data_IF_621275112816
#
_entry.id   IF_621275112816
#
_cell.length_a   1.000
_cell.length_b   1.000
_cell.length_c   1.000
_cell.angle_alpha   90.00
_cell.angle_beta   90.00
_cell.angle_gamma   90.00
#
_symmetry.space_group_name_H-M   'P 1'
#
loop_
_entity.id
_entity.type
_entity.pdbx_description
1 polymer ?
#
# COMPACT_ATOMS: atom_id res chain seq x y z
N UNK A 1 -22.78 28.40 -10.17
CA UNK A 1 -21.67 27.64 -8.99
C UNK A 1 -21.92 26.09 -9.42
N UNK A 2 -21.17 25.33 -9.63
CA UNK A 2 -21.04 23.86 -9.50
C UNK A 2 -19.97 23.56 -8.08
N UNK A 3 -20.85 23.04 -7.18
CA UNK A 3 -20.49 22.75 -6.56
C UNK A 3 -19.44 21.46 -6.92
N UNK A 4 -18.14 20.82 -6.45
CA UNK A 4 -17.31 19.48 -6.95
C UNK A 4 -18.06 18.74 -5.86
N UNK A 5 -18.48 17.46 -6.23
CA UNK A 5 -19.26 16.26 -5.78
C UNK A 5 -18.60 16.28 -4.25
N UNK A 6 -19.16 15.87 -3.67
CA UNK A 6 -18.56 15.65 -2.06
C UNK A 6 -18.19 14.06 -2.02
N UNK A 7 -16.38 13.64 -2.20
CA UNK A 7 -16.29 12.45 -2.69
C UNK A 7 -17.14 11.22 -1.00
N UNK A 8 -17.37 10.53 -1.83
CA UNK A 8 -18.51 9.47 -1.13
C UNK A 8 -17.15 9.05 0.09
N UNK A 9 -17.21 9.54 1.56
CA UNK A 9 -16.39 8.81 2.31
C UNK A 9 -16.85 7.29 2.80
N UNK A 10 -16.57 6.66 2.35
CA UNK A 10 -16.31 5.25 2.44
C UNK A 10 -15.90 5.10 3.54
N UNK A 11 -16.73 5.51 4.13
CA UNK A 11 -16.43 5.36 6.26
C UNK A 11 -16.26 3.71 5.81
N UNK A 12 -15.08 3.15 5.66
CA UNK A 12 -14.86 1.55 5.86
C UNK A 12 -15.34 0.92 7.05
N UNK A 13 -16.41 1.30 7.43
CA UNK A 13 -17.56 -0.09 8.13
C UNK A 13 -17.34 -1.39 6.96
N UNK A 14 -16.37 -1.91 6.80
CA UNK A 14 -16.62 -3.27 6.13
C UNK A 14 -16.44 -4.32 7.34
N UNK A 15 -16.47 -4.10 8.67
CA UNK A 15 -16.39 -4.73 9.83
C UNK A 15 -17.42 -5.50 10.41
N UNK A 16 -17.57 -7.08 9.91
CA UNK A 16 -18.32 -8.41 10.34
C UNK A 16 -19.66 -8.40 10.03
N UNK A 17 -19.49 -9.05 8.74
CA UNK A 17 -20.76 -9.97 8.65
C UNK A 17 -20.04 -11.11 7.49
N UNK A 18 -19.09 -11.94 7.59
CA UNK A 18 -19.25 -13.41 7.25
C UNK A 18 -19.85 -14.04 7.43
N UNK A 19 -20.95 -14.29 6.10
CA UNK A 19 -22.51 -14.95 6.58
C UNK A 19 -22.14 -16.29 7.14
N UNK A 20 -22.76 -16.50 7.73
CA UNK A 20 -22.44 -18.47 8.65
C UNK A 20 -22.41 -19.00 7.44
N UNK A 21 -22.86 -18.73 6.03
CA UNK A 21 -22.57 -19.99 4.64
C UNK A 21 -21.11 -19.69 4.46
N UNK A 22 -20.63 -18.49 3.86
CA UNK A 22 -19.32 -17.76 3.95
C UNK A 22 -18.06 -18.96 4.82
N UNK A 23 -19.12 -18.74 5.71
CA UNK A 23 -17.76 -19.09 6.86
C UNK A 23 -17.52 -20.78 6.62
N UNK A 24 -18.42 -21.48 6.59
CA UNK A 24 -18.68 -22.80 6.34
C UNK A 24 -18.16 -23.06 5.10
N UNK A 25 -18.31 -22.33 3.85
CA UNK A 25 -17.23 -22.87 2.84
C UNK A 25 -16.01 -22.35 3.08
N UNK A 26 -15.94 -21.60 3.39
CA UNK A 26 -14.56 -20.95 4.05
C UNK A 26 -13.41 -22.23 4.48
N UNK A 27 -14.52 -23.00 5.43
CA UNK A 27 -13.76 -23.75 6.26
C UNK A 27 -13.60 -25.22 5.46
N UNK A 28 -14.59 -25.38 4.82
CA UNK A 28 -14.59 -26.46 4.10
C UNK A 28 -13.81 -26.86 2.75
N UNK A 29 -13.27 -25.15 2.44
CA UNK A 29 -11.93 -24.81 1.31
C UNK A 29 -10.78 -25.38 2.32
N UNK A 30 -10.92 -24.71 3.48
CA UNK A 30 -9.75 -24.94 4.61
C UNK A 30 -9.33 -26.36 4.80
N UNK A 31 -10.48 -27.16 5.49
CA UNK A 31 -10.12 -28.60 5.29
C UNK A 31 -9.90 -29.34 4.21
N UNK A 32 -10.57 -29.49 2.95
CA UNK A 32 -9.59 -29.79 1.80
C UNK A 32 -8.54 -28.82 1.29
N UNK A 33 -8.15 -27.82 1.88
CA UNK A 33 -6.65 -27.29 1.79
C UNK A 33 -5.68 -27.75 2.86
N UNK A 34 -5.82 -28.22 3.70
CA UNK A 34 -5.19 -29.24 5.06
C UNK A 34 -4.96 -30.59 4.31
N UNK A 35 -6.21 -31.06 3.49
CA UNK A 35 -5.50 -32.69 2.93
C UNK A 35 -4.63 -32.40 2.26
N UNK A 36 -4.12 -31.44 1.42
CA UNK A 36 -3.88 -31.32 -0.06
C UNK A 36 -2.08 -31.39 0.06
N UNK A 37 -2.21 -30.23 0.78
CA UNK A 37 -0.47 -29.57 0.91
C UNK A 37 -0.79 -28.56 2.23
N UNK A 38 -0.52 -29.09 3.57
CA UNK A 38 -0.42 -28.80 4.73
C UNK A 38 1.09 -27.94 4.86
N UNK A 39 2.07 -27.67 4.50
CA UNK A 39 2.98 -26.80 4.56
C UNK A 39 3.33 -25.45 3.49
N UNK A 40 2.03 -25.66 2.47
CA UNK A 40 1.34 -24.49 1.54
C UNK A 40 0.38 -23.32 2.34
N UNK A 41 -0.29 -24.74 2.83
CA UNK A 41 -1.44 -23.75 3.71
C UNK A 41 -0.99 -23.37 4.74
N UNK A 42 -0.15 -23.74 5.98
CA UNK A 42 0.36 -23.61 6.79
C UNK A 42 1.47 -22.15 6.51
N UNK A 43 2.14 -22.07 5.88
CA UNK A 43 2.56 -20.87 4.91
C UNK A 43 2.00 -20.05 4.62
N UNK A 44 0.97 -19.57 4.18
CA UNK A 44 -0.30 -18.98 3.92
C UNK A 44 -1.05 -18.73 5.04
N UNK A 45 -1.21 -19.01 5.98
CA UNK A 45 -1.78 -17.93 7.53
C UNK A 45 -0.89 -18.01 8.33
N UNK A 46 0.34 -18.56 7.84
CA UNK A 46 1.44 -17.87 9.13
C UNK A 46 1.51 -16.46 8.46
N UNK A 47 2.13 -16.44 7.11
CA UNK A 47 2.16 -14.91 6.38
C UNK A 47 1.11 -13.96 6.53
N UNK A 48 -0.11 -14.00 6.13
CA UNK A 48 -1.56 -13.40 6.50
C UNK A 48 -1.36 -12.58 8.04
N UNK A 49 -1.41 -13.51 9.25
CA UNK A 49 -1.45 -13.48 10.34
C UNK A 49 -0.26 -11.93 10.74
N UNK A 50 1.15 -12.47 10.21
CA UNK A 50 2.27 -11.25 10.56
C UNK A 50 2.05 -10.29 9.94
N UNK A 51 1.54 -10.09 8.51
CA UNK A 51 1.14 -9.04 7.74
C UNK A 51 0.19 -8.39 8.34
N UNK A 52 -0.94 -9.04 8.54
CA UNK A 52 -2.13 -7.87 9.18
C UNK A 52 -1.69 -7.14 10.59
N UNK A 53 -0.75 -8.07 11.36
CA UNK A 53 -0.32 -7.33 12.57
C UNK A 53 0.70 -5.99 12.54
N UNK A 54 1.07 -6.38 11.41
CA UNK A 54 2.88 -5.69 11.08
C UNK A 54 2.05 -4.43 10.43
N UNK A 55 1.16 -4.34 9.91
CA UNK A 55 0.91 -3.67 8.81
C UNK A 55 0.09 -2.80 9.68
N UNK A 56 -0.69 -3.30 10.49
CA UNK A 56 -1.68 -2.59 11.73
C UNK A 56 -0.76 -1.89 13.01
N UNK A 57 0.56 -1.94 12.87
CA UNK A 57 1.22 -1.44 13.81
C UNK A 57 1.92 -0.66 13.14
N UNK A 58 2.42 -0.56 11.60
CA UNK A 58 2.99 0.16 11.15
C UNK A 58 1.81 1.63 10.40
N UNK A 59 0.56 1.48 9.84
CA UNK A 59 -0.06 1.75 10.02
C UNK A 59 -0.17 3.04 10.69
N UNK A 60 -0.64 2.59 12.19
CA UNK A 60 -0.63 3.58 13.36
C UNK A 60 0.63 4.44 13.71
N UNK A 61 1.94 4.03 13.31
CA UNK A 61 3.07 4.89 13.32
C UNK A 61 3.22 5.80 11.99
N UNK A 62 2.68 5.33 10.99
CA UNK A 62 2.57 6.76 9.84
C UNK A 62 1.45 7.72 10.45
N UNK A 63 -0.15 7.19 10.92
CA UNK A 63 -0.77 8.31 11.42
C UNK A 63 -0.26 9.48 12.26
N UNK A 64 0.52 8.53 13.47
CA UNK A 64 1.38 9.68 14.07
C UNK A 64 2.17 10.76 14.14
N UNK A 65 2.83 10.27 13.07
CA UNK A 65 3.80 11.07 11.95
C UNK A 65 3.41 11.93 11.04
N UNK A 66 2.11 12.05 10.49
CA UNK A 66 1.19 12.73 9.93
C UNK A 66 0.56 13.69 10.68
N UNK A 67 0.37 13.39 11.67
CA UNK A 67 -0.92 13.96 12.60
C UNK A 67 -0.06 14.94 13.91
N UNK A 68 0.62 14.41 14.88
CA UNK A 68 1.35 14.65 15.83
C UNK A 68 2.56 15.47 15.79
N UNK A 69 2.46 16.96 16.21
CA UNK A 69 4.11 17.63 15.89
C UNK A 69 5.20 16.99 17.19
N UNK A 70 4.98 16.31 17.85
CA UNK A 70 5.60 15.99 19.41
C UNK A 70 6.49 14.76 18.18
N UNK A 71 6.20 14.43 17.42
CA UNK A 71 6.54 12.62 16.95
C UNK A 71 7.28 12.89 15.84
N UNK A 72 7.13 13.92 15.03
CA UNK A 72 8.12 14.23 14.05
C UNK A 72 9.41 13.98 14.25
N UNK A 73 9.96 14.44 15.04
CA UNK A 73 11.36 13.74 15.36
C UNK A 73 11.86 12.45 16.06
N UNK A 74 10.42 11.91 16.67
CA UNK A 74 11.05 10.27 16.88
C UNK A 74 11.24 9.22 15.61
N UNK A 75 12.01 8.64 15.98
CA UNK A 75 12.56 7.75 15.00
C UNK A 75 12.33 6.47 15.59
N UNK A 76 10.87 6.08 14.64
CA UNK A 76 10.47 4.35 15.22
C UNK A 76 11.26 3.39 15.84
N UNK A 77 13.22 3.32 15.83
CA UNK A 77 13.90 1.95 16.04
C UNK A 77 12.97 0.88 16.27
N UNK A 78 12.07 0.89 16.90
CA UNK A 78 11.24 -0.28 17.19
C UNK A 78 10.84 -1.16 15.88
N UNK A 79 10.61 -0.74 15.04
CA UNK A 79 10.32 -1.16 13.45
C UNK A 79 11.46 -2.17 13.04
N UNK A 80 13.04 -1.59 13.23
CA UNK A 80 13.44 -2.63 12.73
C UNK A 80 13.67 -3.88 12.80
N UNK A 81 13.16 -4.43 14.08
CA UNK A 81 13.24 -6.00 14.66
C UNK A 81 12.33 -6.67 13.33
N UNK A 82 10.90 -5.81 13.51
CA UNK A 82 9.40 -6.17 13.01
C UNK A 82 9.78 -6.29 11.22
N UNK A 83 11.05 -5.39 10.93
CA UNK A 83 11.43 -5.65 9.51
C UNK A 83 12.25 -6.49 9.02
N UNK A 84 13.07 -7.02 10.34
CA UNK A 84 13.89 -8.16 9.95
C UNK A 84 12.92 -9.39 9.99
N UNK A 85 12.34 -9.61 10.58
CA UNK A 85 11.13 -10.71 11.19
C UNK A 85 10.40 -11.01 9.82
N UNK A 86 9.82 -9.99 9.12
CA UNK A 86 9.08 -10.03 8.08
C UNK A 86 9.80 -10.94 6.62
N UNK A 87 10.70 -9.29 6.59
CA UNK A 87 12.15 -10.40 5.74
C UNK A 87 12.61 -11.70 5.54
N UNK A 88 12.82 -12.58 6.70
CA UNK A 88 12.86 -13.74 7.07
C UNK A 88 12.16 -14.31 6.27
N UNK A 89 10.64 -14.13 6.93
CA UNK A 89 9.34 -14.62 6.57
C UNK A 89 8.98 -14.82 5.15
N UNK A 90 9.20 -13.51 4.26
CA UNK A 90 9.26 -13.43 2.99
C UNK A 90 10.43 -14.32 2.10
N UNK A 91 11.38 -14.30 2.74
CA UNK A 91 12.53 -15.69 1.93
C UNK A 91 12.23 -17.15 2.19
N UNK A 92 11.94 -17.10 3.37
CA UNK A 92 11.48 -18.84 3.59
C UNK A 92 10.31 -19.11 3.02
N UNK A 93 8.99 -17.72 2.91
CA UNK A 93 8.13 -18.49 1.56
C UNK A 93 8.66 -18.94 0.22
N UNK A 94 9.29 -17.79 -0.18
CA UNK A 94 10.08 -18.27 -1.67
C UNK A 94 11.10 -19.44 -1.48
N UNK A 95 11.36 -20.01 -0.09
CA UNK A 95 12.37 -21.31 -0.88
C UNK A 95 11.14 -22.43 -0.57
N UNK A 96 10.25 -22.21 0.42
CA UNK A 96 9.30 -23.38 0.33
C UNK A 96 8.58 -23.29 -0.97
N UNK A 97 7.87 -22.21 -1.58
CA UNK A 97 7.63 -22.19 -2.86
C UNK A 97 8.52 -22.78 -3.83
N UNK A 98 9.51 -23.06 -3.78
CA UNK A 98 10.81 -23.58 -5.00
C UNK A 98 10.58 -24.76 -4.68
N UNK A 99 10.20 -25.33 -3.49
CA UNK A 99 10.25 -26.51 -3.64
C UNK A 99 9.23 -27.26 -3.51
N UNK A 100 8.14 -26.89 -3.16
CA UNK A 100 6.62 -27.06 -3.77
C UNK A 100 6.30 -26.73 -4.94
N UNK A 101 7.34 -26.61 -5.85
CA UNK A 101 6.72 -25.90 -7.56
C UNK A 101 6.97 -26.98 -8.47
N UNK A 102 6.78 -28.48 -7.79
CA UNK A 102 6.85 -29.58 -8.09
C UNK A 102 5.35 -30.30 -8.76
N UNK A 103 4.72 -29.96 -7.95
CA UNK A 103 3.19 -30.69 -7.55
C UNK A 103 1.77 -29.73 -8.18
N UNK A 104 1.81 -28.62 -9.13
CA UNK A 104 0.77 -28.20 -9.50
C UNK A 104 -0.26 -28.92 -10.34
N UNK A 105 -0.83 -30.40 -10.06
CA UNK A 105 -1.52 -30.65 -10.96
C UNK A 105 -3.32 -30.17 -10.91
N UNK A 106 -3.82 -29.69 -10.23
CA UNK A 106 -5.00 -28.73 -9.73
C UNK A 106 -5.03 -27.73 -9.43
N UNK A 107 -5.76 -27.15 -10.34
CA UNK A 107 -6.33 -25.67 -10.22
C UNK A 107 -6.38 -24.81 -8.10
N UNK A 108 -6.32 -26.08 -7.94
CA UNK A 108 -7.12 -25.30 -5.94
C UNK A 108 -5.16 -24.78 -5.69
N UNK A 109 -4.14 -26.25 -6.03
CA UNK A 109 -2.93 -25.65 -6.26
C UNK A 109 -2.01 -24.94 -6.61
N UNK A 110 -2.56 -24.58 -8.04
CA UNK A 110 -2.07 -23.16 -8.46
C UNK A 110 -2.14 -21.98 -7.99
N UNK A 111 -3.81 -21.57 -7.50
CA UNK A 111 -4.48 -20.58 -6.47
C UNK A 111 -3.69 -20.49 -5.32
N UNK A 112 -3.51 -21.28 -4.75
CA UNK A 112 -2.81 -21.46 -2.98
C UNK A 112 -1.49 -20.79 -3.55
N UNK A 113 -0.61 -21.71 -4.58
CA UNK A 113 0.67 -21.11 -4.36
C UNK A 113 0.69 -19.62 -5.01
N UNK A 114 -0.01 -18.91 -6.25
CA UNK A 114 -0.41 -17.68 -6.29
C UNK A 114 -0.74 -16.62 -5.36
N UNK A 115 -1.42 -17.36 -4.39
CA UNK A 115 -2.11 -16.67 -2.68
C UNK A 115 -0.40 -16.36 -1.76
N UNK A 116 0.18 -17.62 -1.84
CA UNK A 116 1.39 -17.28 -0.79
C UNK A 116 2.23 -16.49 -1.74
N UNK A 117 2.98 -16.44 -2.56
CA UNK A 117 3.47 -15.27 -3.74
C UNK A 117 3.25 -14.38 -3.90
N UNK A 118 1.57 -13.63 -3.51
CA UNK A 118 0.71 -12.41 -3.72
C UNK A 118 1.33 -12.23 -1.69
N UNK A 119 1.12 -13.08 -1.04
CA UNK A 119 1.62 -12.61 0.58
C UNK A 119 3.31 -11.93 0.78
N UNK A 120 3.94 -13.28 0.13
CA UNK A 120 5.30 -12.79 0.08
C UNK A 120 6.03 -11.79 -0.59
N UNK A 121 5.43 -11.17 -1.87
CA UNK A 121 5.93 -9.79 -2.21
C UNK A 121 5.05 -8.74 -0.94
N UNK A 122 3.57 -8.93 -0.49
CA UNK A 122 3.27 -8.39 0.35
C UNK A 122 4.14 -7.90 1.78
N UNK A 123 4.27 -9.22 2.05
CA UNK A 123 5.50 -9.40 3.00
C UNK A 123 6.87 -8.55 3.27
N UNK A 124 6.95 -8.89 1.88
CA UNK A 124 8.78 -7.67 1.62
C UNK A 124 8.57 -6.71 1.39
N UNK A 125 7.41 -5.94 0.81
CA UNK A 125 6.92 -4.79 0.76
C UNK A 125 6.59 -3.90 2.16
N UNK A 126 6.17 -4.61 3.04
CA UNK A 126 5.78 -3.97 4.15
C UNK A 126 7.40 -4.14 5.26
N UNK A 127 8.01 -4.92 5.20
CA UNK A 127 9.45 -5.09 5.68
C UNK A 127 10.11 -3.95 5.46
N UNK A 128 10.44 -3.53 3.32
CA UNK A 128 10.97 -2.52 3.04
C UNK A 128 10.23 -1.17 3.74
N UNK A 129 9.05 -0.79 4.18
CA UNK A 129 8.26 0.04 4.67
C UNK A 129 9.22 -0.19 6.33
N UNK A 130 8.81 -0.95 6.83
CA UNK A 130 9.60 -0.64 8.57
C UNK A 130 10.93 -0.20 8.41
N UNK A 131 11.68 -0.90 7.38
CA UNK A 131 13.37 -0.28 7.25
C UNK A 131 13.24 1.42 6.40
N UNK A 132 12.43 1.48 5.63
CA UNK A 132 12.43 3.08 5.30
C UNK A 132 12.20 3.69 6.47
N UNK A 133 11.30 3.69 7.13
CA UNK A 133 10.35 4.63 8.33
C UNK A 133 11.45 4.60 9.56
N UNK A 134 12.06 2.73 9.66
CA UNK A 134 12.96 2.87 11.29
C UNK A 134 14.24 3.25 10.84
N UNK A 135 14.64 3.46 10.25
CA UNK A 135 16.00 3.94 9.50
C UNK A 135 16.16 5.47 9.69
N UNK A 136 15.17 6.15 9.94
CA UNK A 136 15.02 7.73 9.09
C UNK A 136 15.25 8.05 7.59
N UNK A 137 15.19 6.65 6.57
CA UNK A 137 15.21 7.02 4.95
C UNK A 137 14.21 7.77 5.15
N UNK A 138 13.21 8.01 4.96
CA UNK A 138 11.67 8.46 5.09
C UNK A 138 11.52 9.15 6.25
N UNK A 139 11.41 10.64 5.79
CA UNK A 139 10.92 11.17 6.88
C UNK A 139 9.35 11.62 6.97
N UNK A 140 8.48 11.96 7.90
CA UNK A 140 7.12 12.21 8.16
C UNK A 140 6.87 13.52 6.70
N UNK A 141 7.20 14.46 5.95
CA UNK A 141 7.90 14.82 4.90
C UNK A 141 7.33 13.78 3.62
N UNK A 142 7.67 12.92 3.25
CA UNK A 142 7.72 11.67 2.42
C UNK A 142 6.16 11.47 2.53
N UNK A 143 6.39 10.81 3.97
CA UNK A 143 5.01 10.26 4.06
C UNK A 143 3.64 11.43 3.81
N UNK A 144 3.63 12.43 4.05
CA UNK A 144 2.51 13.35 3.92
C UNK A 144 2.66 13.60 2.43
N UNK A 145 3.27 13.58 1.90
CA UNK A 145 3.10 13.85 0.22
C UNK A 145 2.52 12.52 -0.53
N UNK A 146 2.25 11.50 0.17
CA UNK A 146 1.38 10.69 -0.18
C UNK A 146 2.55 9.21 -0.91
N UNK A 147 4.09 9.33 -0.43
CA UNK A 147 4.94 8.30 -0.77
C UNK A 147 4.47 7.04 -0.74
N UNK A 148 3.86 6.53 0.12
CA UNK A 148 3.50 5.16 0.86
C UNK A 148 2.22 4.46 -0.14
N UNK A 149 1.61 5.44 -0.70
CA UNK A 149 0.80 5.13 -1.46
C UNK A 149 1.31 4.92 -2.98
N UNK A 150 2.31 5.57 -3.09
CA UNK A 150 2.42 5.86 -4.45
C UNK A 150 3.62 3.73 -4.68
N UNK A 151 4.21 3.78 -3.48
CA UNK A 151 5.35 2.67 -3.36
C UNK A 151 3.99 1.27 -2.92
N UNK A 152 2.91 1.46 -2.81
CA UNK A 152 2.11 0.43 -2.65
C UNK A 152 1.52 -0.42 -4.14
N UNK A 153 1.09 0.95 -5.13
CA UNK A 153 0.58 0.59 -5.74
C UNK A 153 1.73 0.01 -7.12
N UNK A 154 3.17 0.18 -6.76
CA UNK A 154 4.12 0.03 -7.55
C UNK A 154 4.28 -2.23 -7.30
N UNK A 155 4.04 -1.85 -6.10
CA UNK A 155 4.02 -3.64 -5.48
C UNK A 155 2.44 -4.43 -6.01
N UNK A 156 1.53 -4.25 -5.86
CA UNK A 156 0.26 -4.66 -6.50
C UNK A 156 0.30 -4.49 -7.90
N UNK A 157 0.90 -3.76 -8.81
CA UNK A 157 1.31 -3.60 -10.14
C UNK A 157 2.53 -5.13 -10.08
N UNK A 158 3.52 -4.93 -9.45
CA UNK A 158 4.82 -5.98 -9.76
C UNK A 158 3.51 -7.44 -9.52
N UNK A 159 2.63 -7.78 -8.47
CA UNK A 159 1.89 -8.93 -8.02
C UNK A 159 1.37 -9.45 -8.96
N UNK A 160 0.82 -8.45 -9.40
CA UNK A 160 -0.01 -8.47 -11.08
C UNK A 160 0.51 -9.33 -12.10
N UNK A 161 1.57 -8.76 -12.51
CA UNK A 161 2.50 -9.62 -13.41
C UNK A 161 2.94 -10.79 -12.89
N UNK A 162 3.76 -11.07 -11.76
CA UNK A 162 3.95 -12.68 -11.58
C UNK A 162 2.86 -13.12 -11.63
N UNK A 163 1.46 -13.10 -11.14
CA UNK A 163 0.68 -13.63 -10.52
C UNK A 163 0.22 -14.32 -12.37
N UNK A 164 0.19 -13.29 -12.97
CA UNK A 164 -0.16 -13.46 -14.37
C UNK A 164 0.69 -14.63 -15.21
N UNK A 165 1.94 -14.44 -15.05
CA UNK A 165 2.82 -15.33 -15.52
C UNK A 165 2.56 -16.83 -15.15
N UNK A 166 2.35 -17.29 -13.90
CA UNK A 166 2.22 -18.32 -13.03
C UNK A 166 1.48 -18.72 -13.61
N UNK A 167 -0.38 -18.41 -13.75
CA UNK A 167 -1.15 -18.43 -14.31
C UNK A 167 -1.20 -18.62 -15.59
N UNK A 168 -0.72 -18.10 -16.81
CA UNK A 168 -0.74 -18.75 -18.00
C UNK A 168 0.24 -19.86 -18.30
N UNK A 169 1.27 -19.99 -17.66
CA UNK A 169 2.26 -21.20 -17.56
C UNK A 169 1.20 -22.44 -16.93
N UNK A 170 0.00 -22.04 -16.36
CA UNK A 170 -0.64 -22.94 -16.10
C UNK A 170 -2.18 -23.77 -16.91
N UNK A 171 -2.50 -22.24 -17.41
CA UNK A 171 -2.94 -22.43 -19.03
C UNK A 171 -2.85 -23.42 -20.08
N UNK A 172 -1.14 -23.40 -20.14
CA UNK A 172 -0.29 -24.10 -21.41
C UNK A 172 -0.08 -25.19 -20.64
N UNK A 173 -0.29 -25.59 -19.47
CA UNK A 173 0.25 -26.93 -18.92
C UNK A 173 2.25 -27.35 -19.22
N UNK A 174 2.59 -25.92 -18.81
CA UNK A 174 3.94 -25.90 -18.63
C UNK A 174 5.03 -26.14 -17.58
N UNK A 175 4.07 -27.08 -16.51
CA UNK A 175 4.62 -27.70 -15.53
C UNK A 175 4.94 -28.93 -15.58
N UNK A 176 6.24 -29.25 -14.52
CA UNK A 176 7.08 -28.06 -13.59
C UNK A 176 8.10 -26.86 -13.79
N UNK A 177 8.18 -27.12 -14.57
CA UNK A 177 9.57 -25.93 -15.18
C UNK A 177 9.24 -24.88 -16.35
N UNK A 178 8.41 -23.97 -15.24
CA UNK A 178 7.68 -22.49 -16.24
C UNK A 178 9.43 -22.10 -16.84
N UNK A 179 9.55 -22.04 -18.01
CA UNK A 179 10.63 -21.52 -18.48
C UNK A 179 10.00 -20.21 -19.93
N UNK A 180 10.42 -19.07 -19.73
CA UNK A 180 9.97 -18.01 -20.74
C UNK A 180 9.65 -18.87 -21.98
N UNK A 181 10.64 -19.71 -22.61
CA UNK A 181 11.27 -20.08 -23.89
C UNK A 181 10.41 -21.20 -23.82
N UNK A 182 9.74 -22.45 -23.11
CA UNK A 182 8.62 -23.06 -22.96
C UNK A 182 7.54 -22.50 -23.01
N UNK A 183 7.37 -21.65 -22.71
CA UNK A 183 5.92 -20.42 -22.82
C UNK A 183 5.87 -19.93 -24.27
N UNK A 184 6.84 -19.83 -25.06
CA UNK A 184 6.67 -19.31 -26.07
C UNK A 184 6.13 -20.57 -27.34
N UNK A 185 6.89 -21.51 -26.73
CA UNK A 185 6.86 -22.33 -27.79
C UNK A 185 5.75 -23.56 -27.61
N UNK A 186 4.91 -23.41 -26.57
CA UNK A 186 3.92 -24.38 -25.98
C UNK A 186 2.50 -23.70 -26.71
N UNK A 187 1.92 -24.88 -27.55
CA UNK A 187 0.17 -24.14 -28.18
C UNK A 187 -0.22 -23.96 -26.82
N UNK A 188 -1.05 -22.80 -27.07
CA UNK A 188 -1.61 -22.33 -25.86
C UNK A 188 -3.80 -22.31 -26.26
N UNK A 189 -3.96 -22.92 -25.00
CA UNK A 189 -5.60 -23.14 -24.81
C UNK A 189 -6.12 -21.68 -25.19
N UNK A 190 -7.51 -21.93 -25.49
CA UNK A 190 -8.32 -20.75 -25.75
C UNK A 190 -8.79 -20.10 -24.42
N UNK A 191 -8.48 -20.83 -23.29
CA UNK A 191 -8.83 -20.00 -21.72
C UNK A 191 -7.19 -19.24 -21.73
N UNK A 192 -6.23 -19.80 -21.89
CA UNK A 192 -5.20 -18.98 -22.12
C UNK A 192 -5.02 -17.63 -22.89
N UNK A 193 -5.62 -17.32 -23.96
CA UNK A 193 -6.05 -16.13 -24.61
C UNK A 193 -7.03 -15.42 -24.01
N UNK A 194 -8.27 -15.96 -23.47
CA UNK A 194 -9.46 -15.18 -22.78
C UNK A 194 -8.52 -14.68 -21.37
N UNK A 195 -7.80 -15.64 -21.14
CA UNK A 195 -6.63 -14.86 -19.65
C UNK A 195 -6.02 -13.73 -19.85
N UNK A 196 -5.11 -13.72 -20.96
CA UNK A 196 -4.70 -12.51 -21.86
C UNK A 196 -5.40 -11.17 -21.79
N UNK A 197 -5.91 -11.63 -22.00
CA UNK A 197 -7.19 -10.50 -22.71
C UNK A 197 -7.65 -10.16 -21.48
N UNK A 198 -8.32 -10.29 -20.49
CA UNK A 198 -8.82 -9.74 -19.08
C UNK A 198 -7.55 -9.47 -18.38
N UNK A 199 -6.67 -9.76 -18.34
CA UNK A 199 -5.14 -8.97 -17.48
C UNK A 199 -4.40 -8.30 -18.16
N UNK A 200 -4.33 -8.07 -19.20
CA UNK A 200 -4.09 -6.83 -20.15
C UNK A 200 -5.25 -5.49 -19.96
N UNK A 201 -6.59 -5.91 -20.00
CA UNK A 201 -7.47 -4.71 -19.44
C UNK A 201 -6.72 -4.35 -18.06
N UNK A 202 -6.63 -5.30 -17.53
CA UNK A 202 -6.87 -5.16 -15.90
C UNK A 202 -5.10 -4.45 -15.26
N UNK A 203 -3.95 -4.89 -16.18
CA UNK A 203 -2.90 -4.25 -16.33
C UNK A 203 -3.12 -2.73 -16.46
N UNK A 204 -3.53 -2.63 -17.82
CA UNK A 204 -3.41 -0.49 -17.80
C UNK A 204 -4.70 -0.37 -17.43
N UNK A 205 -5.15 -0.56 -16.72
CA UNK A 205 -5.99 -0.11 -15.59
C UNK A 205 -5.26 0.26 -14.68
N UNK A 206 -4.33 -0.47 -13.90
CA UNK A 206 -3.66 -0.71 -12.55
C UNK A 206 -2.22 0.14 -13.26
N UNK A 207 -1.75 0.68 -14.33
CA UNK A 207 -1.09 1.44 -14.70
C UNK A 207 -1.10 2.62 -14.77
N UNK A 208 -2.83 2.92 -15.25
CA UNK A 208 -3.02 4.19 -15.33
C UNK A 208 -3.25 4.47 -14.06
N UNK A 209 -3.83 3.72 -12.79
CA UNK A 209 -3.47 4.29 -11.62
C UNK A 209 -1.95 4.37 -11.10
N UNK A 210 -1.19 3.76 -11.42
CA UNK A 210 -0.47 3.99 -11.02
C UNK A 210 0.96 5.19 -11.41
N UNK A 211 -0.12 5.57 -12.88
CA UNK A 211 0.58 6.73 -13.31
C UNK A 211 -0.08 8.19 -12.51
N UNK A 212 -1.15 7.65 -12.24
CA UNK A 212 -2.16 8.68 -11.81
C UNK A 212 -1.77 9.54 -10.31
N UNK A 213 -0.82 8.14 -9.33
CA UNK A 213 -1.21 8.29 -8.22
C UNK A 213 0.66 9.37 -7.91
N UNK A 214 1.51 8.75 -9.26
CA UNK A 214 3.10 9.90 -9.62
C UNK A 214 2.78 11.06 -9.61
N UNK A 215 1.94 11.14 -10.58
CA UNK A 215 1.49 12.74 -10.46
C UNK A 215 0.62 13.26 -9.58
N UNK A 216 -0.33 13.14 -8.53
CA UNK A 216 -0.85 13.46 -7.88
C UNK A 216 0.19 13.58 -6.34
N UNK A 217 1.70 12.55 -6.01
CA UNK A 217 2.59 12.49 -5.35
C UNK A 217 3.26 14.51 -5.99
N UNK A 218 3.63 14.16 -7.12
CA UNK A 218 4.36 15.21 -7.26
C UNK A 218 3.63 16.83 -7.61
N UNK A 219 2.33 16.93 -7.91
CA UNK A 219 1.46 18.02 -7.67
C UNK A 219 1.33 18.40 -6.21
N UNK A 220 1.51 17.28 -4.97
CA UNK A 220 1.34 17.58 -3.75
C UNK A 220 2.39 17.76 -3.33
N UNK A 221 4.28 17.66 -3.61
CA UNK A 221 5.12 18.51 -3.53
C UNK A 221 5.73 19.72 -3.66
N UNK A 222 4.37 20.47 -4.98
CA UNK A 222 4.32 21.77 -5.03
C UNK A 222 3.40 22.66 -4.34
N UNK A 223 1.67 21.24 -3.98
CA UNK A 223 0.58 22.24 -3.65
C UNK A 223 1.30 22.49 -2.14
N UNK A 224 2.13 21.39 -1.18
CA UNK A 224 2.85 21.84 -0.09
C UNK A 224 3.12 22.84 0.43
N UNK A 225 2.51 23.74 1.67
CA UNK A 225 2.61 24.94 2.39
C UNK A 225 4.44 24.96 1.44
N UNK A 226 4.78 26.14 1.20
CA UNK A 226 6.09 26.68 1.24
C UNK A 226 6.73 26.57 2.56
N UNK A 227 7.75 25.76 2.47
CA UNK A 227 8.87 25.96 3.65
C UNK A 227 8.99 27.96 3.95
N UNK A 228 8.48 28.08 5.57
CA UNK A 228 9.40 29.25 5.56
C UNK A 228 11.14 29.52 5.01
N UNK A 229 11.56 30.39 4.24
CA UNK A 229 12.94 31.03 4.10
C UNK A 229 13.73 30.43 5.51
N UNK A 230 14.71 30.33 5.74
CA UNK A 230 15.90 30.01 7.15
C UNK A 230 16.06 31.08 8.11
N UNK A 231 15.86 32.52 7.12
CA UNK A 231 16.28 33.80 7.56
C UNK A 231 14.55 34.29 7.95
N UNK A 232 13.98 33.86 7.50
CA UNK A 232 13.17 34.18 8.24
C UNK A 232 11.89 34.25 9.66
N UNK A 233 12.36 34.52 10.53
CA UNK A 233 12.37 34.13 12.07
C UNK A 233 10.85 34.37 12.32
N UNK A 234 9.85 33.60 13.23
CA UNK A 234 8.69 33.82 13.89
C UNK A 234 8.88 33.72 15.17
N UNK A 235 8.72 34.18 16.34
CA UNK A 235 8.79 33.64 17.55
C UNK A 235 8.04 32.91 18.32
N UNK A 236 7.03 32.89 17.25
CA UNK A 236 5.43 31.98 17.79
C UNK A 236 4.87 31.25 16.87
N UNK A 237 3.80 30.97 16.54
CA UNK A 237 2.68 30.75 15.95
C UNK A 237 1.57 31.26 16.35
N UNK A 238 0.40 32.06 15.56
CA UNK A 238 -0.43 32.61 16.17
C UNK A 238 -1.57 32.05 16.59
N UNK A 239 -1.73 30.46 15.98
CA UNK A 239 -2.66 29.84 15.81
C UNK A 239 -2.20 29.06 17.44
N UNK A 240 -0.90 28.71 17.94
CA UNK A 240 -0.75 27.41 18.71
C UNK A 240 -0.03 28.50 19.73
N UNK A 241 0.20 29.54 20.00
CA UNK A 241 1.12 29.91 20.41
C UNK A 241 2.29 29.82 20.67
N UNK A 242 2.70 28.56 20.57
CA UNK A 242 3.89 27.69 20.51
C UNK A 242 5.16 28.29 19.69
N UNK A 243 6.55 27.89 19.71
CA UNK A 243 7.74 27.81 18.68
C UNK A 243 6.96 27.29 17.25
N UNK A 244 7.56 28.14 16.27
CA UNK A 244 6.64 27.21 14.84
C UNK A 244 7.37 26.28 14.69
N UNK A 245 6.80 25.11 14.59
CA UNK A 245 7.11 23.80 13.91
C UNK A 245 6.82 23.46 12.83
N UNK A 246 8.01 23.32 12.13
CA UNK A 246 8.16 23.26 10.23
C UNK A 246 7.19 24.64 10.15
N UNK A 247 7.53 25.77 10.36
CA UNK A 247 7.43 27.41 9.61
C UNK A 247 7.38 27.35 8.47
N UNK A 248 5.46 27.76 7.83
CA UNK A 248 5.40 27.40 6.61
C UNK A 248 4.99 28.95 6.19
N UNK A 249 5.17 29.46 5.17
CA UNK A 249 4.65 30.75 4.77
C UNK A 249 3.48 30.62 3.42
N UNK A 250 2.49 31.68 3.96
CA UNK A 250 1.66 31.30 3.16
C UNK A 250 1.50 32.26 1.53
N UNK A 251 1.12 32.40 0.94
CA UNK A 251 1.49 33.50 -0.38
C UNK A 251 0.76 34.84 0.11
N UNK A 252 0.30 35.29 1.34
CA UNK A 252 0.29 36.78 2.00
C UNK A 252 1.58 36.70 3.14
N UNK A 253 3.06 36.10 2.69
CA UNK A 253 3.80 36.62 3.89
C UNK A 253 3.91 35.97 4.83
N UNK A 254 2.75 35.59 5.49
CA UNK A 254 2.64 35.25 7.13
C UNK A 254 2.86 33.61 7.56
N UNK A 255 3.79 33.31 8.53
CA UNK A 255 4.32 32.13 9.14
C UNK A 255 3.36 31.45 10.06
N UNK A 256 3.21 30.37 10.19
CA UNK A 256 2.81 28.70 10.73
C UNK A 256 3.27 27.96 11.31
N UNK A 257 3.11 27.06 11.82
CA UNK A 257 3.23 25.77 11.87
C UNK A 257 2.32 25.17 10.53
N UNK A 258 3.34 24.13 9.47
CA UNK A 258 2.57 23.26 9.08
C UNK A 258 1.61 22.70 9.52
N UNK A 259 1.38 22.26 10.41
CA UNK A 259 -0.25 21.43 10.98
C UNK A 259 -1.34 22.80 11.71
N UNK A 260 -0.70 23.68 12.08
CA UNK A 260 -2.24 24.88 12.15
C UNK A 260 -2.46 25.68 10.38
N UNK A 261 -1.21 25.94 9.63
CA UNK A 261 -2.42 26.17 8.16
C UNK A 261 -2.99 25.36 7.69
N UNK A 262 -2.53 24.00 7.78
CA UNK A 262 -3.37 22.94 7.36
C UNK A 262 -4.09 22.47 7.75
N UNK A 263 -4.95 22.83 8.95
CA UNK A 263 -6.08 22.39 9.37
C UNK A 263 -7.04 23.35 9.55
N UNK A 264 -6.25 24.87 9.29
CA UNK A 264 -6.85 26.10 9.31
C UNK A 264 -7.36 26.21 7.81
N UNK A 265 -6.92 25.40 6.68
CA UNK A 265 -6.73 25.52 5.33
C UNK A 265 -7.73 24.73 5.10
N UNK A 266 -7.80 23.48 5.40
CA UNK A 266 -9.04 22.79 5.71
C UNK A 266 -10.59 23.03 5.59
N UNK A 267 -10.83 23.92 6.10
CA UNK A 267 -12.09 25.02 7.04
C UNK A 267 -11.74 26.47 6.49
N UNK A 268 -10.81 26.93 6.03
CA UNK A 268 -11.09 27.94 5.67
C UNK A 268 -10.09 28.71 4.04
N UNK A 269 -10.17 29.19 3.56
CA UNK A 269 -9.64 29.35 2.15
C UNK A 269 -8.69 30.48 2.24
N UNK A 270 -8.55 31.11 3.44
CA UNK A 270 -8.27 32.62 3.98
C UNK A 270 -7.04 32.32 4.64
N UNK A 271 -6.26 33.14 4.44
CA UNK A 271 -5.02 33.88 5.98
C UNK A 271 -5.39 33.93 7.14
N UNK A 272 -5.30 32.89 8.29
CA UNK A 272 -5.74 33.56 9.55
C UNK A 272 -5.28 35.01 10.52
N UNK A 273 -4.27 35.55 9.90
CA UNK A 273 -3.59 37.25 10.17
C UNK A 273 -4.34 38.10 9.57
N UNK A 274 -4.63 37.99 8.01
CA UNK A 274 -4.63 38.81 7.15
C UNK A 274 -5.93 38.34 6.30
N UNK A 275 -6.78 37.47 6.66
CA UNK A 275 -7.73 36.83 5.25
C UNK A 275 -7.92 36.93 3.95
N UNK A 276 -6.34 37.08 3.89
CA UNK A 276 -6.35 36.95 2.24
C UNK A 276 -6.37 35.78 1.32
N UNK A 277 -6.94 35.53 0.09
CA UNK A 277 -6.81 33.83 -0.08
C UNK A 277 -5.72 32.89 -0.34
N UNK A 278 -6.16 32.20 0.44
CA UNK A 278 -5.16 30.80 0.05
C UNK A 278 -5.70 29.59 -0.91
N UNK A 279 -5.15 29.93 -2.47
CA UNK A 279 -5.23 28.99 -3.56
C UNK A 279 -5.25 27.67 -2.61
N UNK A 280 -6.41 26.88 -3.27
CA UNK A 280 -7.00 25.74 -2.10
C UNK A 280 -6.03 24.53 -1.83
N UNK A 281 -5.52 24.31 -0.98
CA UNK A 281 -5.26 22.93 -0.72
C UNK A 281 -5.86 21.57 -1.23
N UNK A 282 -5.42 20.39 -2.08
CA UNK A 282 -5.89 19.53 -2.17
C UNK A 282 -5.61 18.77 -1.12
N UNK A 283 -6.68 18.28 -0.26
CA UNK A 283 -6.48 17.19 0.55
C UNK A 283 -5.63 15.63 0.09
N UNK A 284 -4.69 15.65 0.82
CA UNK A 284 -4.11 14.68 0.60
C UNK A 284 -4.23 13.16 1.12
N UNK A 285 -5.03 12.45 -0.01
CA UNK A 285 -6.18 11.64 0.37
C UNK A 285 -5.08 10.12 0.52
N UNK A 286 -3.94 10.46 -0.11
CA UNK A 286 -2.58 9.03 -0.53
C UNK A 286 -1.56 8.72 1.16
N UNK A 287 -2.46 8.81 1.88
CA UNK A 287 -1.81 8.90 3.43
C UNK A 287 -1.11 8.18 4.09
N UNK A 288 -2.46 6.58 3.69
CA UNK A 288 -2.43 5.48 4.38
C UNK A 288 -1.91 4.47 3.55
N UNK A 289 -1.65 4.47 2.20
CA UNK A 289 -1.29 3.24 1.39
C UNK A 289 -2.28 2.29 2.18
N UNK A 290 -3.77 1.96 2.31
CA UNK A 290 -3.69 0.47 2.52
C UNK A 290 -4.57 0.18 1.51
N UNK A 291 -4.08 -1.25 1.73
CA UNK A 291 -4.06 -2.33 0.16
C UNK A 291 -6.25 -3.28 1.45
N UNK A 292 -6.76 -3.06 0.37
CA UNK A 292 -7.69 -3.73 1.05
C UNK A 292 -7.46 -5.15 0.81
N UNK A 293 -8.39 -6.36 2.20
CA UNK A 293 -8.19 -7.63 1.91
C UNK A 293 -8.80 -7.95 0.76
N UNK A 294 -9.27 -7.72 0.18
CA UNK A 294 -10.13 -8.22 -1.01
C UNK A 294 -9.37 -8.17 -1.75
N UNK A 295 -7.83 -7.32 -2.01
CA UNK A 295 -7.02 -6.85 -3.04
C UNK A 295 -6.27 -8.42 -2.81
N UNK A 296 -5.45 -8.67 -1.31
CA UNK A 296 -4.95 -9.90 -0.99
C UNK A 296 -5.65 -11.07 -1.97
N UNK A 297 -7.00 -11.68 -1.82
CA UNK A 297 -7.53 -12.45 -2.71
C UNK A 297 -7.77 -12.35 -3.93
N UNK A 298 -7.87 -11.44 -4.63
CA UNK A 298 -7.73 -11.39 -6.03
C UNK A 298 -6.55 -11.68 -6.75
N UNK A 299 -6.31 -12.60 -6.59
CA UNK A 299 -5.30 -13.73 -6.89
C UNK A 299 -5.36 -14.66 -8.39
N UNK A 300 -6.12 -14.46 -8.90
CA UNK A 300 -6.60 -15.11 -10.03
C UNK A 300 -6.84 -14.25 -11.48
#
# INVERSE_FOLDING_TARGET
MIQPPQGFIFNGSFNKKISFMGGVLCIIIAIKVIQQDLVMFATCTTLLVFYQIIEHKLQDVMEKMTSSSSFYFETPYFLLPWGLVMFSLSIASFVIMQYHTVKYSNLYLAFLSSLVNTLSIFTLATSIKCFLIGAKIITYRYIRRGFFGVFERFFVLYRSVICTYRWLCFFSNIWPAPTVVAFLSANKTTACYIYIVMKCVLLIWLLWDFVFSIRSYRVNSVNAICPAPADMHCDYCVICQEVPIEPVILPCGHIFCYQCAYRWLLTNSSCPMCRKPVKEQVAIEFSDGHIPLSALLSVF
#
